data_IF_341059939221
#
_entry.id   IF_341059939221
#
_cell.length_a   1.000
_cell.length_b   1.000
_cell.length_c   1.000
_cell.angle_alpha   90.00
_cell.angle_beta   90.00
_cell.angle_gamma   90.00
#
_symmetry.space_group_name_H-M   'P 1'
#
loop_
_entity.id
_entity.type
_entity.pdbx_description
1 polymer ?
#
# COMPACT_ATOMS: atom_id res chain seq x y z
N UNK A 1 -18.18 -10.74 12.17
CA UNK A 1 -16.72 -10.51 11.95
C UNK A 1 -16.25 -9.43 12.40
N UNK A 2 -15.10 -9.65 12.62
CA UNK A 2 -14.80 -8.22 13.52
C UNK A 2 -14.01 -7.36 11.87
N UNK A 3 -14.09 -6.06 12.44
CA UNK A 3 -14.26 -4.98 10.95
C UNK A 3 -13.00 -5.69 10.35
N UNK A 4 -11.60 -5.36 11.34
CA UNK A 4 -10.32 -6.19 10.21
C UNK A 4 -10.12 -7.05 9.57
N UNK A 5 -11.44 -7.99 10.59
CA UNK A 5 -11.31 -9.46 9.42
C UNK A 5 -11.88 -9.24 8.00
N UNK A 6 -12.96 -8.28 7.82
CA UNK A 6 -13.60 -8.20 6.73
C UNK A 6 -12.91 -7.74 5.78
N UNK A 7 -11.81 -6.24 6.46
CA UNK A 7 -11.48 -5.33 5.50
C UNK A 7 -10.11 -6.27 4.67
N UNK A 8 -9.46 -7.01 5.75
CA UNK A 8 -8.08 -7.78 5.17
C UNK A 8 -8.86 -8.72 4.50
N UNK A 9 -9.52 -9.64 4.13
CA UNK A 9 -10.24 -10.43 2.97
C UNK A 9 -10.65 -9.42 2.50
N UNK A 10 -11.51 -8.60 2.16
CA UNK A 10 -12.05 -7.57 0.97
C UNK A 10 -11.02 -6.39 0.55
N UNK A 11 -9.61 -6.26 0.81
CA UNK A 11 -9.09 -5.37 0.85
C UNK A 11 -8.88 -4.67 -1.14
N UNK A 12 -8.65 -6.07 -1.38
CA UNK A 12 -8.68 -5.61 -3.24
C UNK A 12 -9.78 -4.95 -4.01
N UNK A 13 -10.69 -5.46 -3.29
CA UNK A 13 -12.29 -4.85 -3.89
C UNK A 13 -12.90 -3.90 -3.34
N UNK A 14 -12.40 -2.81 -2.01
CA UNK A 14 -12.96 -2.03 -1.18
C UNK A 14 -12.29 -0.80 -2.08
N UNK A 15 -11.64 -0.42 -3.06
CA UNK A 15 -11.28 0.63 -3.28
C UNK A 15 -11.74 0.74 -5.06
N UNK A 16 -12.47 -0.31 -5.33
CA UNK A 16 -13.39 -0.21 -7.13
C UNK A 16 -14.42 1.01 -6.87
N UNK A 17 -15.06 1.31 -5.99
CA UNK A 17 -16.17 1.97 -6.06
C UNK A 17 -15.17 3.61 -6.16
N UNK A 18 -13.94 3.96 -5.59
CA UNK A 18 -13.44 4.88 -5.84
C UNK A 18 -12.78 5.08 -6.94
N UNK A 19 -12.40 4.11 -7.66
CA UNK A 19 -11.95 4.39 -9.16
C UNK A 19 -12.81 4.22 -10.24
N UNK A 20 -14.41 3.93 -10.05
CA UNK A 20 -14.89 3.96 -10.82
C UNK A 20 -15.71 5.44 -10.57
N UNK A 21 -15.66 5.82 -9.34
CA UNK A 21 -16.04 7.18 -9.74
C UNK A 21 -15.18 8.15 -10.35
N UNK A 22 -13.63 8.04 -9.74
CA UNK A 22 -12.55 8.52 -10.57
C UNK A 22 -12.66 8.65 -12.14
N UNK A 23 -12.93 7.72 -12.86
CA UNK A 23 -13.02 7.19 -14.30
C UNK A 23 -14.57 7.84 -14.91
N UNK A 24 -15.13 8.07 -13.64
CA UNK A 24 -16.84 8.39 -14.52
C UNK A 24 -16.33 9.69 -14.53
N UNK A 25 -15.91 10.51 -13.21
CA UNK A 25 -15.87 12.05 -12.83
C UNK A 25 -14.51 12.57 -13.58
N UNK A 26 -13.88 11.73 -14.24
CA UNK A 26 -12.67 12.10 -14.42
C UNK A 26 -12.65 13.30 -15.44
N UNK A 27 -11.27 14.74 -14.52
CA UNK A 27 -11.32 15.40 -15.86
C UNK A 27 -9.35 16.04 -15.67
N UNK A 28 -9.12 14.87 -16.00
CA UNK A 28 -7.18 14.81 -16.16
C UNK A 28 -6.17 16.14 -16.82
N UNK A 29 -5.61 16.33 -16.41
CA UNK A 29 -4.32 17.66 -17.18
C UNK A 29 -3.35 17.43 -17.38
N UNK A 30 -2.47 16.98 -17.71
CA UNK A 30 -1.03 17.23 -17.86
C UNK A 30 -0.20 17.17 -16.75
N UNK A 31 -0.18 18.62 -15.51
CA UNK A 31 0.28 18.51 -14.64
C UNK A 31 -0.51 17.27 -13.53
N UNK A 32 -1.95 17.28 -13.23
CA UNK A 32 -2.55 16.56 -12.61
C UNK A 32 -1.62 14.77 -13.14
N UNK A 33 -1.79 14.46 -14.54
CA UNK A 33 -0.86 13.07 -14.59
C UNK A 33 0.40 13.19 -13.84
N UNK A 34 0.92 13.76 -14.21
CA UNK A 34 2.88 14.18 -14.25
C UNK A 34 3.05 14.16 -12.80
N UNK A 35 2.57 14.37 -11.86
CA UNK A 35 2.36 14.82 -10.45
C UNK A 35 1.69 13.66 -9.71
N UNK A 36 0.52 13.05 -10.07
CA UNK A 36 0.11 11.71 -9.91
C UNK A 36 0.80 10.66 -9.93
N UNK A 37 1.68 10.49 -11.22
CA UNK A 37 2.35 9.73 -11.56
C UNK A 37 3.73 9.26 -11.05
N UNK A 38 4.18 10.65 -10.25
CA UNK A 38 5.20 10.69 -9.55
C UNK A 38 5.34 9.91 -8.30
N UNK A 39 3.95 10.16 -7.68
CA UNK A 39 3.08 9.23 -6.63
C UNK A 39 2.87 7.89 -6.66
N UNK A 40 2.37 7.68 -7.88
CA UNK A 40 2.34 6.16 -8.07
C UNK A 40 3.68 5.52 -8.22
N UNK A 41 4.41 6.15 -8.91
CA UNK A 41 6.10 5.12 -8.83
C UNK A 41 6.84 5.19 -7.57
N UNK A 42 6.24 6.03 -6.58
CA UNK A 42 7.48 6.13 -5.16
C UNK A 42 6.42 5.27 -4.63
N UNK A 43 5.18 4.99 -4.71
CA UNK A 43 4.09 3.76 -4.06
C UNK A 43 4.60 2.19 -4.23
N UNK A 44 4.61 2.50 -5.62
CA UNK A 44 5.11 0.57 -6.43
C UNK A 44 6.54 0.92 -5.68
N UNK A 45 7.59 1.62 -5.71
CA UNK A 45 8.99 1.14 -5.34
C UNK A 45 9.03 0.89 -3.64
N UNK A 46 8.12 1.62 -3.16
CA UNK A 46 8.04 1.27 -1.58
C UNK A 46 7.40 -0.23 -1.83
N UNK A 47 6.51 -0.67 -2.39
CA UNK A 47 5.83 -2.01 -2.31
C UNK A 47 6.72 -2.96 -2.98
N UNK A 48 7.61 -2.86 -4.02
CA UNK A 48 8.44 -3.88 -4.41
C UNK A 48 9.53 -3.56 -3.48
N UNK A 49 10.02 -2.94 -2.85
CA UNK A 49 11.35 -2.60 -1.70
C UNK A 49 10.31 -3.37 -0.78
N UNK A 50 9.46 -3.60 0.00
CA UNK A 50 8.88 -4.31 1.23
C UNK A 50 8.66 -5.66 0.77
N UNK A 51 7.76 -5.67 -0.22
CA UNK A 51 7.67 -7.27 -0.85
C UNK A 51 9.47 -7.82 -1.34
N UNK A 52 10.44 -7.56 -1.77
CA UNK A 52 11.74 -8.43 -1.43
C UNK A 52 12.17 -8.89 -0.35
N UNK A 53 11.82 -8.21 0.75
CA UNK A 53 11.87 -8.99 2.26
C UNK A 53 10.21 -9.99 2.16
N UNK A 54 9.44 -9.11 2.42
CA UNK A 54 8.33 -9.94 3.42
C UNK A 54 7.92 -10.99 2.30
N UNK A 55 8.42 -11.09 0.97
CA UNK A 55 7.75 -12.39 -0.19
C UNK A 55 6.34 -11.90 -0.86
N UNK A 56 5.86 -13.29 -0.86
CA UNK A 56 4.16 -13.30 -1.38
C UNK A 56 3.41 -13.53 -0.43
N UNK A 57 3.91 -14.06 0.79
CA UNK A 57 3.07 -14.19 2.17
C UNK A 57 2.06 -13.18 2.29
N UNK A 58 2.49 -11.91 2.45
CA UNK A 58 1.77 -11.01 2.34
C UNK A 58 0.54 -10.57 1.56
N UNK A 59 0.40 -11.15 1.18
CA UNK A 59 -0.82 -11.40 -0.16
C UNK A 59 -1.79 -12.48 -0.29
N UNK A 60 -1.28 -13.27 0.68
CA UNK A 60 -2.81 -14.09 1.56
C UNK A 60 -3.63 -13.38 2.07
N UNK A 61 -5.16 -14.19 1.53
CA UNK A 61 -6.55 -13.74 1.41
C UNK A 61 -7.33 -14.31 2.50
N UNK A 62 -6.39 -15.63 3.10
CA UNK A 62 -6.64 -16.71 3.67
C UNK A 62 -6.79 -16.04 5.54
N UNK A 63 -6.27 -15.01 5.72
CA UNK A 63 -6.19 -14.71 7.08
C UNK A 63 -4.17 -14.00 7.34
N UNK A 64 -4.68 -13.25 8.30
CA UNK A 64 -3.38 -12.91 8.88
C UNK A 64 -2.07 -13.58 9.27
N UNK A 65 -1.03 -13.69 8.41
CA UNK A 65 -0.08 -14.91 8.46
C UNK A 65 1.40 -14.23 8.16
N UNK A 66 2.43 -14.88 8.30
CA UNK A 66 3.78 -14.40 8.09
C UNK A 66 4.69 -15.13 9.01
N UNK A 67 5.76 -16.03 8.49
CA UNK A 67 6.68 -16.69 8.57
C UNK A 67 7.86 -16.46 9.52
N UNK A 68 8.54 -14.86 9.42
CA UNK A 68 9.37 -14.27 9.67
C UNK A 68 8.77 -13.02 10.37
N UNK A 69 9.18 -12.83 11.39
CA UNK A 69 9.20 -10.72 11.64
C UNK A 69 10.02 -10.47 10.93
N UNK A 70 9.80 -9.43 10.11
CA UNK A 70 10.74 -8.68 8.90
C UNK A 70 10.58 -7.74 9.67
N UNK A 71 11.54 -7.23 9.74
CA UNK A 71 12.43 -5.66 10.41
C UNK A 71 13.42 -5.48 9.32
N UNK A 72 13.50 -6.02 8.26
CA UNK A 72 14.98 -5.29 7.24
C UNK A 72 14.19 -4.64 6.52
N UNK A 73 14.83 -3.72 5.56
CA UNK A 73 14.63 -3.10 4.58
C UNK A 73 13.37 -1.86 4.46
N UNK A 74 12.26 -1.48 4.32
CA UNK A 74 11.73 -0.24 4.21
C UNK A 74 10.71 -0.40 6.08
N UNK A 75 10.52 -1.62 6.34
CA UNK A 75 10.18 -1.92 7.58
C UNK A 75 10.98 -2.02 8.88
N UNK A 76 12.34 -1.67 8.71
CA UNK A 76 13.28 -0.63 9.56
C UNK A 76 12.56 0.47 9.99
N UNK A 77 12.12 1.14 8.93
CA UNK A 77 11.40 2.57 9.17
C UNK A 77 10.01 2.93 9.56
N UNK A 78 9.63 1.94 8.86
CA UNK A 78 7.87 2.20 9.11
C UNK A 78 7.41 0.86 9.25
N UNK A 79 6.66 0.44 10.60
CA UNK A 79 6.38 -0.84 10.57
C UNK A 79 4.93 -1.41 9.25
N UNK A 80 4.71 -0.86 8.53
CA UNK A 80 3.53 -1.02 7.72
C UNK A 80 3.51 -0.14 6.36
N UNK A 81 4.71 -0.60 5.82
CA UNK A 81 5.50 -0.08 4.19
C UNK A 81 4.37 -0.08 2.95
N UNK A 82 3.97 -1.29 3.22
CA UNK A 82 3.06 -1.95 2.12
C UNK A 82 1.54 -0.72 2.24
N UNK A 83 0.75 -0.34 3.15
CA UNK A 83 0.02 0.31 3.17
C UNK A 83 0.31 1.92 2.77
N UNK A 84 1.76 2.07 2.84
CA UNK A 84 1.48 3.36 2.57
C UNK A 84 1.74 3.18 1.30
N UNK A 85 2.77 2.19 0.59
CA UNK A 85 2.51 2.08 -0.82
C UNK A 85 1.27 2.44 -1.04
N UNK A 86 0.49 1.44 -1.01
CA UNK A 86 -0.94 1.66 -1.63
C UNK A 86 -1.76 2.97 -1.46
N UNK A 87 -1.69 3.82 -0.26
CA UNK A 87 -2.16 5.15 0.17
C UNK A 87 -1.32 6.39 -0.77
N UNK A 88 0.13 5.84 -1.49
CA UNK A 88 0.49 6.70 -2.47
C UNK A 88 -0.05 6.58 -3.98
N UNK A 89 -0.33 5.45 -4.54
CA UNK A 89 -1.01 4.60 -5.13
C UNK A 89 -1.98 5.13 -5.41
N UNK A 90 -2.99 5.28 -4.28
CA UNK A 90 -4.30 6.12 -4.69
C UNK A 90 -4.64 7.19 -4.92
N UNK A 91 -3.43 7.85 -3.89
CA UNK A 91 -3.73 9.74 -3.69
C UNK A 91 -2.59 9.66 -5.10
N UNK A 92 -1.95 9.02 -6.09
CA UNK A 92 -1.29 9.58 -7.26
C UNK A 92 -2.62 9.12 -8.43
N UNK A 93 -2.98 7.81 -8.33
CA UNK A 93 -4.41 7.81 -9.53
C UNK A 93 -5.31 8.92 -9.10
N UNK A 94 -6.15 9.37 -7.94
CA UNK A 94 -6.70 9.95 -7.58
C UNK A 94 -6.54 11.46 -8.02
N UNK A 95 -4.80 11.94 -7.81
CA UNK A 95 -4.45 13.35 -8.45
C UNK A 95 -4.81 13.15 -9.80
N UNK A 96 -4.39 12.25 -10.73
CA UNK A 96 -4.33 11.85 -12.05
C UNK A 96 -5.66 11.74 -12.84
N UNK A 97 -6.77 11.50 -12.09
CA UNK A 97 -8.24 11.58 -12.61
C UNK A 97 -8.57 12.72 -12.37
N UNK A 98 -7.99 13.99 -11.36
CA UNK A 98 -8.61 15.27 -11.08
C UNK A 98 -10.11 14.78 -10.93
N UNK A 99 -10.57 13.77 -10.52
CA UNK A 99 -12.48 13.89 -10.15
C UNK A 99 -12.93 14.45 -9.35
N UNK A 100 -13.61 15.38 -9.37
CA UNK A 100 -14.17 16.20 -8.21
C UNK A 100 -13.72 16.56 -7.48
N UNK A 101 -11.98 17.10 -7.62
CA UNK A 101 -10.51 17.50 -6.73
C UNK A 101 -10.94 18.70 -5.70
N UNK A 102 -10.96 18.81 -4.83
CA UNK A 102 -10.32 17.60 -4.05
C UNK A 102 -10.64 16.76 -3.14
N UNK A 103 -12.68 16.61 -2.96
CA UNK A 103 -13.70 16.23 -2.35
C UNK A 103 -13.08 14.42 -2.53
N UNK A 104 -13.25 14.23 -3.73
CA UNK A 104 -13.28 12.37 -3.89
C UNK A 104 -12.07 12.05 -3.26
N UNK A 105 -11.04 12.83 -3.30
CA UNK A 105 -9.44 12.48 -2.73
C UNK A 105 -9.40 12.29 -1.20
N UNK A 106 -10.46 13.31 -0.37
CA UNK A 106 -10.01 13.12 1.20
C UNK A 106 -11.05 12.19 1.18
N UNK A 107 -12.46 12.22 0.67
CA UNK A 107 -12.74 11.42 1.34
C UNK A 107 -12.32 9.74 0.78
N UNK A 108 -11.48 9.71 -0.03
CA UNK A 108 -10.69 7.95 -0.19
C UNK A 108 -9.64 7.99 0.73
N UNK A 109 -8.72 9.49 0.58
CA UNK A 109 -8.21 9.37 1.92
C UNK A 109 -8.21 8.73 3.17
N UNK A 110 -9.53 9.80 4.02
CA UNK A 110 -10.22 9.22 5.09
C UNK A 110 -10.72 7.31 5.21
N UNK A 111 -11.51 7.05 4.12
CA UNK A 111 -11.68 6.00 3.92
C UNK A 111 -10.65 4.67 4.15
N UNK A 112 -9.15 4.93 3.54
CA UNK A 112 -7.76 4.29 3.51
C UNK A 112 -7.32 3.70 4.38
N UNK A 113 -7.59 5.56 5.41
CA UNK A 113 -7.01 5.81 6.39
C UNK A 113 -7.32 4.59 8.08
N UNK A 114 -8.96 4.96 7.78
CA UNK A 114 -9.94 3.85 8.46
C UNK A 114 -9.45 2.27 8.17
N UNK A 115 -9.74 2.11 6.76
CA UNK A 115 -9.73 0.51 6.15
C UNK A 115 -8.02 0.11 6.73
N UNK A 116 -6.83 0.53 7.01
CA UNK A 116 -5.58 0.47 6.88
C UNK A 116 -5.63 -0.17 8.38
N UNK A 117 -5.95 1.44 9.25
CA UNK A 117 -5.88 1.13 10.56
C UNK A 117 -6.68 -0.12 11.47
N UNK A 118 -7.41 -0.56 11.22
CA UNK A 118 -8.56 -1.98 10.99
C UNK A 118 -7.65 -2.94 10.74
N UNK A 119 -7.15 -2.62 9.55
CA UNK A 119 -6.45 -4.02 9.20
C UNK A 119 -5.37 -4.12 10.02
N UNK A 120 -4.33 -3.01 10.30
CA UNK A 120 -3.09 -3.57 10.73
C UNK A 120 -3.47 -3.41 12.57
N UNK A 121 -4.35 -3.23 12.99
CA UNK A 121 -5.23 -3.86 14.46
C UNK A 121 -5.00 -5.50 14.38
N UNK A 122 -5.74 -6.45 13.56
CA UNK A 122 -5.86 -7.46 13.61
C UNK A 122 -4.56 -8.17 13.07
N UNK A 123 -3.22 -7.30 12.25
CA UNK A 123 -2.44 -8.10 11.94
C UNK A 123 -1.58 -7.85 13.23
N UNK A 124 -1.44 -6.48 13.91
CA UNK A 124 -0.32 -6.62 15.14
C UNK A 124 -0.97 -7.84 16.37
N UNK A 125 -2.11 -8.27 16.40
CA UNK A 125 -2.71 -8.94 17.47
C UNK A 125 -1.86 -10.52 17.12
N UNK A 126 -1.98 -10.84 15.48
CA UNK A 126 -1.10 -11.98 15.52
C UNK A 126 0.23 -11.92 15.49
N UNK A 127 0.62 -10.78 15.23
CA UNK A 127 2.52 -11.11 15.53
C UNK A 127 2.64 -10.94 16.54
N UNK A 128 1.70 -10.02 17.47
CA UNK A 128 1.94 -10.22 18.68
C UNK A 128 1.89 -11.60 19.50
N UNK A 129 0.58 -12.55 19.16
CA UNK A 129 0.85 -13.83 19.54
C UNK A 129 1.92 -14.65 19.16
N UNK A 130 2.41 -14.10 17.63
CA UNK A 130 3.21 -15.40 17.21
C UNK A 130 5.06 -14.75 17.23
N UNK A 131 5.37 -14.06 17.63
CA UNK A 131 6.52 -13.26 17.38
C UNK A 131 6.42 -13.08 19.57
N UNK A 132 5.33 -12.39 20.56
CA UNK A 132 5.91 -11.96 21.57
C UNK A 132 6.72 -10.81 21.86
N UNK A 133 7.61 -11.04 22.49
CA UNK A 133 8.46 -9.40 23.15
C UNK A 133 9.12 -9.25 21.81
N UNK A 134 9.55 -10.17 20.97
CA UNK A 134 10.47 -9.69 19.52
C UNK A 134 9.73 -8.56 18.77
N UNK A 135 8.32 -9.04 18.52
CA UNK A 135 7.40 -7.99 18.13
C UNK A 135 6.78 -6.21 18.92
N UNK A 136 6.91 -6.91 20.41
CA UNK A 136 6.89 -5.88 21.18
C UNK A 136 8.40 -4.63 21.60
N UNK A 137 9.10 -5.40 21.22
CA UNK A 137 10.39 -4.60 20.92
C UNK A 137 10.76 -3.35 19.90
N UNK A 138 10.46 -4.51 18.71
CA UNK A 138 10.09 -3.92 17.26
C UNK A 138 9.38 -2.43 17.35
N UNK A 139 7.75 -2.90 17.94
CA UNK A 139 6.74 -1.76 18.57
C UNK A 139 6.78 -0.66 19.18
N UNK A 140 8.31 -0.69 19.97
CA UNK A 140 8.89 0.35 20.37
C UNK A 140 9.81 1.46 19.70
N UNK A 141 10.22 0.43 19.23
CA UNK A 141 11.56 1.41 18.11
C UNK A 141 10.80 1.48 16.84
N UNK A 142 10.25 1.76 15.98
CA UNK A 142 9.12 1.75 15.08
C UNK A 142 7.78 1.87 14.84
N UNK A 143 7.25 3.08 14.13
CA UNK A 143 6.52 3.99 14.24
C UNK A 143 5.18 2.86 13.12
N UNK A 144 4.20 2.91 13.58
CA UNK A 144 3.17 2.18 12.92
C UNK A 144 3.00 2.74 11.14
N UNK A 145 2.79 4.13 11.04
CA UNK A 145 2.67 5.04 10.18
C UNK A 145 3.74 5.92 9.28
N UNK A 146 4.42 6.34 10.62
CA UNK A 146 5.42 7.38 10.28
C UNK A 146 6.53 7.12 10.30
N UNK A 147 7.33 7.06 9.43
CA UNK A 147 9.04 6.71 9.08
C UNK A 147 9.89 7.54 9.95
N UNK A 148 10.78 6.33 10.47
CA UNK A 148 12.00 6.94 11.05
C UNK A 148 12.87 7.40 10.11
N UNK A 149 13.87 8.23 10.55
CA UNK A 149 14.79 8.25 9.74
C UNK A 149 15.79 7.58 10.14
N UNK A 150 15.77 7.09 11.61
CA UNK A 150 17.06 6.13 11.96
C UNK A 150 16.57 4.80 12.02
N UNK A 151 17.27 3.99 11.02
CA UNK A 151 16.98 2.31 10.84
C UNK A 151 17.18 1.90 11.71
N UNK A 152 15.93 0.89 12.69
CA UNK A 152 16.05 0.05 13.74
C UNK A 152 16.44 -0.99 12.62
N UNK A 153 17.34 -1.74 13.66
CA UNK A 153 18.43 -3.00 13.51
C UNK A 153 18.48 -3.96 15.00
N UNK A 154 17.87 -5.05 14.67
CA UNK A 154 17.97 -6.24 15.46
C UNK A 154 18.53 -7.42 15.31
N UNK A 155 19.88 -8.18 15.57
CA UNK A 155 20.54 -9.34 14.91
C UNK A 155 20.15 -10.48 15.66
N UNK A 156 19.20 -10.17 16.68
CA UNK A 156 18.88 -12.04 17.15
C UNK A 156 17.46 -12.21 16.40
N UNK A 157 16.66 -11.41 15.34
CA UNK A 157 15.65 -11.27 14.64
C UNK A 157 16.20 -12.06 13.59
N UNK A 158 15.60 -13.56 12.75
CA UNK A 158 15.89 -14.14 12.10
C UNK A 158 15.10 -13.49 10.81
N UNK A 159 15.97 -13.17 9.33
CA UNK A 159 15.42 -12.46 8.70
C UNK A 159 15.02 -13.24 7.44
N UNK A 160 13.80 -13.45 6.25
CA UNK A 160 14.14 -13.85 5.32
C UNK A 160 15.12 -13.44 4.36
N UNK A 161 15.65 -14.33 3.39
CA UNK A 161 16.35 -14.31 2.09
C UNK A 161 15.55 -13.14 1.46
N UNK A 162 16.59 -11.47 0.88
CA UNK A 162 16.13 -11.09 0.25
C UNK A 162 16.18 -10.81 -1.49
N UNK A 163 15.11 -11.09 -1.86
CA UNK A 163 15.06 -10.93 -3.68
C UNK A 163 14.17 -9.75 -3.92
N UNK A 164 14.92 -8.91 -4.94
CA UNK A 164 14.28 -8.02 -5.69
C UNK A 164 13.38 -9.18 -6.95
N UNK A 165 14.02 -10.23 -7.31
CA UNK A 165 12.84 -11.09 -8.26
C UNK A 165 11.58 -11.39 -7.42
N UNK A 166 11.44 -11.92 -6.33
CA UNK A 166 10.15 -12.12 -5.37
C UNK A 166 9.20 -10.91 -5.16
N UNK A 167 9.61 -9.59 -4.98
CA UNK A 167 9.49 -8.47 -4.58
C UNK A 167 8.72 -7.98 -5.90
N UNK A 168 9.01 -7.83 -7.14
CA UNK A 168 8.52 -8.26 -8.46
C UNK A 168 7.59 -8.47 -8.66
N UNK A 169 7.87 -9.83 -8.73
CA UNK A 169 7.12 -10.80 -9.15
C UNK A 169 5.32 -10.46 -8.42
N UNK A 170 5.69 -10.57 -6.77
CA UNK A 170 4.92 -9.74 -6.27
C UNK A 170 3.98 -8.91 -6.30
N UNK A 171 4.50 -7.96 -7.38
CA UNK A 171 3.73 -6.63 -7.78
C UNK A 171 3.17 -6.57 -8.96
N UNK A 172 3.35 -7.65 -9.50
CA UNK A 172 2.82 -8.08 -11.05
C UNK A 172 1.45 -7.23 -11.20
N UNK A 173 0.76 -7.80 -10.40
CA UNK A 173 -1.09 -7.55 -10.42
C UNK A 173 -0.74 -6.17 -10.05
N UNK A 174 -0.46 -5.63 -8.64
CA UNK A 174 -0.37 -4.35 -8.83
C UNK A 174 0.03 -3.35 -9.87
N UNK A 175 0.91 -3.31 -10.39
CA UNK A 175 1.72 -2.95 -11.88
C UNK A 175 0.71 -2.72 -12.99
N UNK A 176 0.18 -4.15 -13.48
CA UNK A 176 -1.10 -3.86 -14.24
C UNK A 176 -2.05 -3.26 -14.23
N UNK A 177 -2.64 -3.50 -12.63
CA UNK A 177 -3.81 -2.34 -12.43
C UNK A 177 -3.46 -1.21 -12.35
N UNK A 178 -2.62 -0.61 -12.23
CA UNK A 178 -2.26 0.75 -11.73
C UNK A 178 -2.04 1.01 -13.71
N UNK A 179 -1.33 0.81 -14.12
CA UNK A 179 -1.11 0.74 -15.91
C UNK A 179 -2.40 0.68 -16.49
N UNK A 180 -3.61 0.19 -15.93
CA UNK A 180 -4.89 0.07 -16.74
C UNK A 180 -5.26 1.11 -16.24
N UNK A 181 -5.26 1.77 -15.25
CA UNK A 181 -6.10 2.95 -14.53
C UNK A 181 -5.38 3.94 -15.81
N UNK A 182 -4.14 4.45 -15.29
CA UNK A 182 -3.22 5.46 -15.83
C UNK A 182 -3.61 5.36 -17.89
N UNK A 183 -3.96 4.60 -18.33
CA UNK A 183 -3.77 3.93 -19.70
C UNK A 183 -5.04 4.60 -20.23
N UNK A 184 -6.31 4.36 -19.09
CA UNK A 184 -7.66 4.08 -19.50
C UNK A 184 -7.64 5.92 -18.87
N UNK A 185 -7.10 6.59 -18.23
CA UNK A 185 -6.68 8.27 -18.09
C UNK A 185 -6.13 9.03 -18.76
N UNK A 186 -5.05 8.39 -19.96
CA UNK A 186 -4.52 9.17 -20.77
C UNK A 186 -5.53 9.26 -22.03
N UNK A 187 -6.66 8.13 -22.46
CA UNK A 187 -7.30 7.84 -23.58
C UNK A 187 -8.17 8.99 -23.05
N UNK A 188 -8.81 9.08 -22.10
CA UNK A 188 -10.16 10.54 -21.73
C UNK A 188 -9.41 11.67 -21.64
N UNK A 189 -7.85 11.81 -21.43
CA UNK A 189 -7.41 12.92 -21.75
C UNK A 189 -7.07 13.48 -23.11
N UNK A 190 -6.87 12.27 -23.74
CA UNK A 190 -6.86 12.32 -25.68
C UNK A 190 -8.12 12.92 -25.93
N UNK A 191 -8.82 11.95 -25.78
CA UNK A 191 -10.59 12.12 -26.58
C UNK A 191 -10.65 13.71 -26.24
N UNK A 192 -10.66 14.28 -24.94
CA UNK A 192 -11.01 15.21 -24.57
C UNK A 192 -10.52 16.50 -25.54
N UNK A 193 -8.94 16.75 -25.59
CA UNK A 193 -8.44 17.45 -25.90
C UNK A 193 -8.27 17.40 -27.89
N UNK A 194 -9.08 16.74 -27.92
CA UNK A 194 -9.75 16.45 -29.72
C UNK A 194 -11.38 17.03 -29.65
#
# INVERSE_FOLDING_TARGET
MKAGQFFFKYRSYTPLPFLILMILYSNPNIYSMLIGFVFVCIGEFIRIWANSWAGSETRTTGGVGGTFLVINGPYAYVRNPLYIGNVLIYFGLGIMSNAVFPYLQIVALLYFFYQYYEIVKEEENFLKSKFGQAYEDYCRNVNRFLPKLKKYSNNSIEQPEFSWKKGWQSEIRSIQASLSVIGILLLIWIIRRV
#
